data_IF_662186646056
#
_entry.id   IF_662186646056
#
_cell.length_a   1.000
_cell.length_b   1.000
_cell.length_c   1.000
_cell.angle_alpha   90.00
_cell.angle_beta   90.00
_cell.angle_gamma   90.00
#
_symmetry.space_group_name_H-M   'P 1'
#
loop_
_entity.id
_entity.type
_entity.pdbx_description
1 polymer ?
#
# COMPACT_ATOMS: atom_id res chain seq x y z
N UNK A 1 -20.57 48.47 52.50
CA UNK A 1 -21.33 46.99 52.07
C UNK A 1 -21.74 48.01 51.16
N UNK A 2 -21.94 47.47 49.80
CA UNK A 2 -22.05 47.89 48.16
C UNK A 2 -19.96 48.14 47.90
N UNK A 3 -19.70 47.35 46.70
CA UNK A 3 -20.06 47.40 45.42
C UNK A 3 -19.86 48.37 44.68
N UNK A 4 -18.62 48.11 44.17
CA UNK A 4 -18.08 49.08 43.10
C UNK A 4 -18.40 48.17 41.67
N UNK A 5 -19.26 48.06 40.73
CA UNK A 5 -19.57 48.15 39.83
C UNK A 5 -18.81 48.80 38.44
N UNK A 6 -17.94 47.89 37.52
CA UNK A 6 -17.05 48.70 36.69
C UNK A 6 -17.82 48.14 34.96
N UNK A 7 -18.69 48.51 34.49
CA UNK A 7 -19.00 48.79 33.30
C UNK A 7 -17.43 48.63 32.28
N UNK A 8 -17.91 47.28 31.39
CA UNK A 8 -17.70 46.65 30.66
C UNK A 8 -18.35 47.47 29.15
N UNK A 9 -17.27 48.05 28.47
CA UNK A 9 -17.82 48.40 27.19
C UNK A 9 -17.33 47.50 25.90
N UNK A 10 -17.92 47.07 24.61
CA UNK A 10 -17.37 45.90 23.83
C UNK A 10 -16.66 46.28 22.68
N UNK A 11 -15.45 45.49 22.56
CA UNK A 11 -14.95 46.01 21.61
C UNK A 11 -15.26 44.71 20.32
N UNK A 12 -16.06 45.46 19.23
CA UNK A 12 -16.22 45.01 17.94
C UNK A 12 -14.70 44.15 17.52
N UNK A 13 -15.29 43.11 17.23
CA UNK A 13 -14.14 42.09 16.77
C UNK A 13 -14.77 42.06 15.24
N UNK A 14 -14.12 42.26 14.26
CA UNK A 14 -14.67 41.98 12.76
C UNK A 14 -13.97 40.81 12.57
N UNK A 15 -14.30 39.71 11.56
CA UNK A 15 -14.06 38.66 11.05
C UNK A 15 -12.85 38.52 10.39
N UNK A 16 -11.41 38.23 10.71
CA UNK A 16 -10.94 37.68 10.14
C UNK A 16 -11.07 36.39 9.15
N UNK A 17 -11.30 36.97 7.29
CA UNK A 17 -11.16 35.96 6.52
C UNK A 17 -10.06 35.14 6.65
N UNK A 18 -10.04 33.85 7.14
CA UNK A 18 -8.95 32.93 6.76
C UNK A 18 -8.79 32.39 5.51
N UNK A 19 -7.55 33.30 4.98
CA UNK A 19 -7.27 32.80 3.63
C UNK A 19 -6.59 31.67 3.36
N UNK A 20 -7.32 30.16 2.85
CA UNK A 20 -6.38 29.47 2.41
C UNK A 20 -5.27 29.83 1.70
N UNK A 21 -3.90 29.16 2.35
CA UNK A 21 -2.77 29.69 2.00
C UNK A 21 -2.85 28.20 0.56
N UNK A 22 -3.20 28.53 -0.91
CA UNK A 22 -2.46 27.58 -1.91
C UNK A 22 -1.13 28.00 -2.04
N UNK A 23 -0.44 26.27 -1.87
CA UNK A 23 0.54 26.47 -2.39
C UNK A 23 0.74 26.53 -3.53
N UNK A 24 1.63 27.41 -3.44
CA UNK A 24 1.98 27.19 -5.34
C UNK A 24 2.42 25.74 -5.88
N UNK A 25 1.63 26.26 -7.32
CA UNK A 25 1.75 25.29 -8.15
C UNK A 25 3.12 24.95 -8.57
N UNK A 26 3.86 23.69 -8.71
CA UNK A 26 5.30 23.77 -8.98
C UNK A 26 5.98 24.15 -10.44
N UNK A 27 4.67 24.66 -11.42
CA UNK A 27 5.52 25.81 -12.35
C UNK A 27 5.50 27.10 -11.69
N UNK A 28 5.06 27.58 -10.56
CA UNK A 28 5.01 28.74 -10.27
C UNK A 28 6.58 28.82 -9.08
N UNK A 29 6.44 27.71 -8.41
CA UNK A 29 7.47 27.44 -7.56
C UNK A 29 9.10 27.43 -8.68
N UNK A 30 8.84 26.82 -9.64
CA UNK A 30 10.28 26.62 -10.55
C UNK A 30 10.65 28.14 -10.94
N UNK A 31 9.45 28.68 -11.30
CA UNK A 31 9.34 29.74 -12.24
C UNK A 31 10.21 31.01 -10.59
N UNK A 32 9.55 31.22 -9.79
CA UNK A 32 10.01 32.13 -8.76
C UNK A 32 11.45 30.94 -8.25
N UNK A 33 11.88 30.04 -8.61
CA UNK A 33 13.48 29.72 -8.00
C UNK A 33 14.12 30.11 -9.36
N UNK A 34 14.08 30.13 -10.47
CA UNK A 34 14.58 30.27 -11.51
C UNK A 34 15.41 32.06 -11.27
N UNK A 35 14.20 32.42 -10.63
CA UNK A 35 14.19 34.27 -10.54
C UNK A 35 15.13 34.37 -9.55
N UNK A 36 15.40 33.54 -8.70
CA UNK A 36 16.60 33.68 -7.21
C UNK A 36 17.51 32.38 -7.43
N UNK A 37 17.63 32.48 -8.26
CA UNK A 37 18.45 31.00 -9.26
C UNK A 37 20.26 31.98 -8.90
N UNK A 38 21.05 31.57 -8.65
CA UNK A 38 22.09 32.34 -8.20
C UNK A 38 23.00 32.72 -9.38
N UNK A 39 22.93 34.03 -10.18
CA UNK A 39 23.31 34.31 -11.65
C UNK A 39 24.86 33.14 -11.91
N UNK A 40 24.86 33.46 -12.50
CA UNK A 40 25.58 31.63 -13.19
C UNK A 40 26.75 31.34 -12.06
N UNK A 41 26.55 30.14 -11.70
CA UNK A 41 28.26 30.04 -10.24
C UNK A 41 28.88 30.42 -11.92
N UNK A 42 29.90 30.88 -11.41
CA UNK A 42 31.20 31.50 -12.09
C UNK A 42 31.74 30.22 -11.38
N UNK A 43 31.75 28.97 -12.00
CA UNK A 43 32.52 27.53 -12.10
C UNK A 43 33.72 28.32 -12.05
N UNK A 44 34.60 28.88 -11.54
CA UNK A 44 36.21 29.05 -12.10
C UNK A 44 36.31 28.16 -12.46
N UNK A 45 36.08 28.90 -14.11
CA UNK A 45 36.65 28.06 -15.27
C UNK A 45 38.32 27.64 -15.37
N UNK A 46 38.53 26.57 -14.18
CA UNK A 46 40.07 26.08 -14.07
C UNK A 46 40.05 25.42 -15.27
N UNK A 47 40.45 26.08 -16.28
CA UNK A 47 40.63 26.00 -17.57
C UNK A 47 39.55 24.82 -18.19
N UNK A 48 39.04 25.65 -19.44
CA UNK A 48 38.23 24.74 -20.27
C UNK A 48 39.61 23.68 -20.79
N UNK A 49 40.56 22.92 -20.37
CA UNK A 49 41.07 22.08 -20.79
C UNK A 49 40.43 20.93 -21.82
N UNK A 50 40.08 20.66 -22.67
CA UNK A 50 39.23 19.54 -23.51
C UNK A 50 39.53 18.92 -22.96
N UNK A 51 38.32 17.98 -22.16
CA UNK A 51 38.72 16.68 -21.22
C UNK A 51 39.13 16.06 -23.39
N UNK A 52 40.26 15.38 -23.31
CA UNK A 52 40.64 14.34 -23.93
C UNK A 52 40.03 12.86 -23.66
N UNK A 53 38.99 13.34 -24.24
CA UNK A 53 38.40 11.81 -24.39
C UNK A 53 38.93 10.62 -24.96
N UNK A 54 39.78 9.64 -24.16
CA UNK A 54 40.03 8.19 -25.14
C UNK A 54 39.16 7.64 -25.75
N UNK A 55 38.85 7.98 -26.86
CA UNK A 55 37.60 7.46 -27.61
C UNK A 55 38.39 5.82 -27.87
N UNK A 56 39.53 5.29 -28.24
CA UNK A 56 39.16 4.09 -27.90
C UNK A 56 39.13 3.38 -26.24
N UNK A 57 39.86 4.16 -25.65
CA UNK A 57 39.37 3.91 -23.94
C UNK A 57 37.85 3.46 -23.71
N UNK A 58 37.40 4.33 -24.18
CA UNK A 58 35.63 4.72 -23.85
C UNK A 58 34.83 3.97 -24.47
N UNK A 59 35.27 3.31 -25.80
CA UNK A 59 34.93 2.58 -26.64
C UNK A 59 34.76 1.24 -26.08
N UNK A 60 36.16 0.63 -25.48
CA UNK A 60 36.57 -0.73 -24.50
C UNK A 60 35.44 -0.90 -23.66
N UNK A 61 35.10 -0.26 -22.62
CA UNK A 61 34.54 0.36 -21.72
C UNK A 61 33.52 0.23 -22.03
N UNK A 62 32.74 0.48 -22.83
CA UNK A 62 31.24 0.09 -23.79
C UNK A 62 31.04 -1.21 -23.89
N UNK A 63 32.22 -1.57 -25.00
CA UNK A 63 32.37 -3.32 -24.76
C UNK A 63 32.21 -3.95 -24.02
N UNK A 64 32.82 -3.72 -22.63
CA UNK A 64 33.40 -4.40 -21.19
C UNK A 64 31.48 -4.36 -20.45
N UNK A 65 31.14 -3.65 -20.99
CA UNK A 65 29.74 -3.67 -20.30
C UNK A 65 28.57 -4.13 -21.19
N UNK A 66 28.60 -4.93 -22.26
CA UNK A 66 27.76 -5.34 -23.08
C UNK A 66 27.91 -6.87 -22.83
N UNK A 67 28.49 -7.32 -22.21
CA UNK A 67 28.55 -8.79 -21.51
C UNK A 67 27.56 -8.72 -20.31
N UNK A 68 27.97 -7.63 -18.99
CA UNK A 68 26.99 -7.82 -18.03
C UNK A 68 25.48 -7.62 -18.52
N UNK A 69 25.70 -6.78 -19.26
CA UNK A 69 23.94 -5.46 -19.59
C UNK A 69 22.70 -7.21 -20.24
N UNK A 70 24.25 -8.02 -20.91
CA UNK A 70 23.01 -9.35 -21.76
C UNK A 70 22.65 -10.06 -20.81
N UNK A 71 23.65 -10.62 -19.60
CA UNK A 71 23.39 -11.38 -18.72
C UNK A 71 22.37 -10.62 -17.58
N UNK A 72 22.14 -9.48 -17.39
CA UNK A 72 21.03 -9.11 -16.93
C UNK A 72 19.74 -9.03 -17.34
N UNK A 73 19.76 -8.78 -19.08
CA UNK A 73 18.50 -8.95 -19.39
C UNK A 73 18.51 -10.19 -20.10
N UNK A 74 19.33 -11.45 -20.18
CA UNK A 74 19.30 -13.00 -19.90
C UNK A 74 18.13 -13.35 -18.22
N UNK A 75 19.00 -12.71 -17.46
CA UNK A 75 18.32 -13.08 -16.25
C UNK A 75 17.25 -12.35 -16.17
N UNK A 76 16.42 -12.07 -16.36
CA UNK A 76 14.93 -11.75 -16.12
C UNK A 76 14.56 -10.91 -14.92
N UNK A 77 15.42 -10.33 -14.90
CA UNK A 77 15.17 -9.20 -13.66
C UNK A 77 14.67 -8.02 -13.97
N UNK A 78 13.91 -7.45 -15.18
CA UNK A 78 12.79 -6.40 -15.32
C UNK A 78 11.27 -7.07 -15.52
N UNK A 79 11.62 -8.41 -15.27
CA UNK A 79 10.34 -9.58 -15.96
C UNK A 79 9.28 -9.23 -15.05
N UNK A 80 8.29 -8.36 -15.08
CA UNK A 80 7.16 -8.64 -14.09
C UNK A 80 5.80 -8.72 -14.67
N UNK A 81 5.44 -10.31 -14.19
CA UNK A 81 4.10 -11.01 -14.62
C UNK A 81 2.47 -9.82 -14.62
N UNK A 82 2.67 -9.20 -13.77
CA UNK A 82 1.79 -8.59 -13.62
C UNK A 82 1.62 -7.27 -14.86
N UNK A 83 2.74 -6.57 -15.47
CA UNK A 83 2.65 -5.65 -16.49
C UNK A 83 2.38 -6.68 -18.14
N UNK A 84 2.58 -7.86 -17.95
CA UNK A 84 2.17 -8.99 -19.52
C UNK A 84 0.74 -8.98 -18.90
N UNK A 85 -0.11 -9.34 -18.15
CA UNK A 85 -1.41 -9.75 -17.85
C UNK A 85 -2.22 -8.29 -17.82
N UNK A 86 -1.35 -6.81 -17.81
CA UNK A 86 -2.40 -5.61 -17.79
C UNK A 86 -2.99 -5.37 -16.26
N UNK A 87 -2.27 -6.12 -15.13
CA UNK A 87 -3.29 -6.09 -14.16
C UNK A 87 -4.11 -4.44 -13.63
N UNK A 88 -3.21 -3.56 -13.72
CA UNK A 88 -2.82 -1.99 -13.51
C UNK A 88 -4.28 -2.01 -12.41
N UNK A 89 -5.64 -1.12 -12.62
CA UNK A 89 -6.13 -0.77 -11.46
C UNK A 89 -7.26 -1.63 -11.64
N UNK A 90 -7.53 -2.78 -12.01
CA UNK A 90 -8.72 -4.04 -12.06
C UNK A 90 -8.54 -4.84 -10.59
N UNK A 91 -10.02 -4.14 -9.98
CA UNK A 91 -9.85 -4.80 -8.54
C UNK A 91 -10.23 -5.81 -8.60
N UNK A 92 -10.76 -6.38 -8.81
CA UNK A 92 -10.49 -8.17 -9.32
C UNK A 92 -9.62 -8.91 -9.13
N UNK A 93 -8.94 -8.59 -10.15
CA UNK A 93 -7.21 -9.35 -10.18
C UNK A 93 -6.68 -8.66 -9.24
N UNK A 94 -6.76 -7.57 -8.74
CA UNK A 94 -5.57 -7.33 -7.27
C UNK A 94 -5.88 -7.71 -6.28
N UNK A 95 -7.27 -8.10 -6.19
CA UNK A 95 -8.06 -8.95 -4.59
C UNK A 95 -7.46 -10.29 -4.70
N UNK A 96 -7.38 -10.65 -6.13
CA UNK A 96 -7.38 -12.44 -6.63
C UNK A 96 -5.32 -12.44 -5.90
N UNK A 97 -5.04 -11.86 -6.52
CA UNK A 97 -3.06 -11.96 -6.05
C UNK A 97 -3.11 -11.57 -4.51
N UNK A 98 -3.76 -10.54 -3.82
CA UNK A 98 -3.91 -10.17 -2.31
C UNK A 98 -4.16 -11.45 -2.08
N UNK A 99 -6.02 -12.17 -2.46
CA UNK A 99 -5.89 -13.53 -1.32
C UNK A 99 -4.77 -14.74 -1.95
N UNK A 100 -4.02 -14.63 -2.97
CA UNK A 100 -3.27 -15.57 -3.16
C UNK A 100 -1.84 -15.56 -2.21
N UNK A 101 -1.47 -14.44 -2.32
CA UNK A 101 -0.31 -13.65 -1.00
C UNK A 101 -0.30 -14.09 0.24
N UNK A 102 -2.17 -13.52 0.55
CA UNK A 102 -2.80 -13.76 2.32
C UNK A 102 -2.63 -15.63 2.50
N UNK A 103 -2.41 -16.02 1.59
CA UNK A 103 -3.02 -17.45 2.08
C UNK A 103 -2.18 -18.54 2.24
N UNK A 104 -2.23 -18.62 3.72
CA UNK A 104 -1.07 -19.58 4.40
C UNK A 104 -0.22 -20.40 3.79
N UNK A 105 -1.56 -21.27 3.07
CA UNK A 105 -1.37 -22.69 2.04
C UNK A 105 -0.94 -22.08 0.66
N UNK A 106 -0.69 -20.80 0.17
CA UNK A 106 -0.80 -20.54 -1.31
C UNK A 106 0.63 -21.44 -1.97
N UNK A 107 0.25 -21.18 -3.00
CA UNK A 107 1.93 -22.05 -3.84
C UNK A 107 3.01 -20.56 -3.86
N UNK A 108 3.07 -19.70 -3.39
CA UNK A 108 4.04 -18.70 -3.28
C UNK A 108 5.00 -19.36 -2.29
N UNK A 109 4.32 -20.40 -1.37
CA UNK A 109 5.46 -21.03 0.11
C UNK A 109 5.92 -20.48 1.00
N UNK A 110 5.48 -19.02 1.03
CA UNK A 110 5.91 -17.83 2.47
C UNK A 110 5.22 -18.21 3.77
N UNK A 111 4.32 -18.93 3.74
CA UNK A 111 3.29 -19.52 5.09
C UNK A 111 2.52 -18.42 5.37
N UNK A 112 2.47 -18.12 6.62
CA UNK A 112 1.46 -17.24 7.08
C UNK A 112 2.04 -15.66 6.90
N UNK A 113 3.21 -15.11 6.56
CA UNK A 113 4.00 -14.12 6.86
C UNK A 113 3.23 -12.72 6.36
N UNK A 114 2.37 -12.98 4.94
CA UNK A 114 1.99 -12.04 4.61
C UNK A 114 0.79 -11.52 5.40
N UNK A 115 -0.13 -13.06 5.89
CA UNK A 115 -1.13 -12.49 6.94
C UNK A 115 -1.06 -11.90 8.28
N UNK A 116 -0.09 -12.80 8.82
CA UNK A 116 0.38 -11.93 10.20
C UNK A 116 0.54 -10.89 10.35
N UNK A 117 1.46 -10.37 9.33
CA UNK A 117 1.96 -8.66 8.78
C UNK A 117 0.23 -7.87 8.94
N UNK A 118 -0.27 -8.28 8.26
CA UNK A 118 -1.60 -8.06 8.10
C UNK A 118 -2.27 -7.98 9.46
N UNK A 119 -2.87 -9.57 10.32
CA UNK A 119 -3.17 -8.80 11.64
C UNK A 119 -2.25 -8.35 12.74
N UNK A 120 -1.09 -8.35 12.54
CA UNK A 120 -0.56 -7.54 13.11
C UNK A 120 -0.58 -6.02 13.85
N UNK A 121 -0.96 -5.96 11.83
CA UNK A 121 -1.81 -4.19 11.83
C UNK A 121 -2.82 -4.00 12.00
N UNK A 122 -3.73 -4.71 12.21
CA UNK A 122 -5.17 -4.79 12.81
C UNK A 122 -5.30 -5.10 14.19
N UNK A 123 -4.68 -5.92 14.73
CA UNK A 123 -4.02 -5.74 16.61
C UNK A 123 -3.52 -4.32 16.99
N UNK A 124 -2.43 -4.00 16.02
CA UNK A 124 -2.46 -2.39 16.55
C UNK A 124 -3.57 -1.19 16.72
N UNK A 125 -4.83 -1.23 16.09
CA UNK A 125 -5.73 -0.83 16.25
C UNK A 125 -6.82 -1.18 17.00
N UNK A 126 -6.71 -2.36 17.28
CA UNK A 126 -7.90 -3.06 18.08
C UNK A 126 -7.60 -3.48 19.29
N UNK A 127 -6.23 -3.32 19.55
CA UNK A 127 -5.39 -3.80 20.82
C UNK A 127 -5.07 -5.53 20.79
N UNK A 128 -4.31 -5.57 21.93
CA UNK A 128 -3.43 -7.04 22.19
C UNK A 128 -4.76 -8.22 22.18
N UNK A 129 -5.79 -8.25 22.23
CA UNK A 129 -6.74 -9.31 22.45
C UNK A 129 -7.31 -9.83 20.85
N UNK A 130 -6.69 -8.90 19.92
CA UNK A 130 -7.39 -9.28 18.55
C UNK A 130 -5.90 -9.99 18.28
N UNK A 131 -5.97 -11.70 17.29
CA UNK A 131 -5.12 -12.26 17.49
C UNK A 131 -4.02 -11.99 16.31
N UNK A 132 -2.75 -12.26 16.14
CA UNK A 132 -1.58 -11.57 15.52
C UNK A 132 -1.04 -12.81 14.58
N UNK A 133 -1.47 -13.74 14.91
CA UNK A 133 -1.66 -14.93 13.82
C UNK A 133 -2.88 -15.74 13.32
N UNK A 134 -3.25 -16.71 12.84
CA UNK A 134 -4.39 -17.62 12.14
C UNK A 134 -4.76 -18.51 12.74
N UNK A 135 -3.51 -18.89 13.26
CA UNK A 135 -3.62 -20.63 13.44
C UNK A 135 -3.25 -21.54 12.81
N UNK A 136 -3.84 -22.61 13.12
CA UNK A 136 -3.68 -24.14 12.44
C UNK A 136 -4.25 -23.85 10.65
N UNK A 137 -5.30 -23.45 11.07
CA UNK A 137 -6.64 -23.59 9.66
C UNK A 137 -7.07 -22.41 9.43
N UNK A 138 -6.73 -22.00 8.33
CA UNK A 138 -7.00 -20.95 7.73
C UNK A 138 -7.20 -21.08 6.23
N UNK A 139 -8.60 -20.61 5.38
CA UNK A 139 -8.61 -20.68 3.90
C UNK A 139 -8.98 -18.95 3.70
N UNK A 140 -8.63 -18.74 2.97
CA UNK A 140 -8.51 -17.42 1.90
C UNK A 140 -8.97 -17.45 0.84
N UNK A 141 -10.11 -16.84 0.48
CA UNK A 141 -10.67 -17.19 -0.63
C UNK A 141 -11.48 -15.76 -1.05
N UNK A 142 -11.04 -15.64 -2.38
CA UNK A 142 -11.25 -14.42 -3.55
C UNK A 142 -12.86 -14.74 -3.65
N UNK A 143 -13.29 -13.36 -3.87
CA UNK A 143 -14.80 -13.21 -5.02
C UNK A 143 -15.56 -14.68 -4.05
N UNK A 144 -15.57 -14.11 -2.42
CA UNK A 144 -16.61 -15.19 -1.95
C UNK A 144 -17.80 -14.66 -1.43
N UNK A 145 -18.92 -15.30 -1.39
CA UNK A 145 -20.42 -15.27 -1.15
C UNK A 145 -20.23 -15.80 0.29
N UNK A 146 -19.87 -15.08 1.26
CA UNK A 146 -20.09 -16.44 2.32
C UNK A 146 -21.25 -16.70 2.85
N UNK A 147 -22.28 -16.21 3.12
CA UNK A 147 -23.87 -16.49 2.71
C UNK A 147 -24.58 -17.44 2.09
N UNK A 148 -23.83 -17.59 1.04
CA UNK A 148 -24.33 -18.12 -0.21
C UNK A 148 -24.85 -17.74 -1.85
N UNK A 149 -25.44 -16.20 -0.92
CA UNK A 149 -25.90 -15.26 -1.98
C UNK A 149 -25.07 -15.09 -2.80
N UNK A 150 -24.92 -15.24 -4.54
CA UNK A 150 -24.31 -14.06 -5.16
C UNK A 150 -24.24 -12.83 -5.29
N UNK A 151 -24.48 -12.29 -4.94
CA UNK A 151 -25.18 -10.55 -4.96
C UNK A 151 -24.67 -10.33 -3.89
N UNK A 152 -23.96 -10.64 -2.65
CA UNK A 152 -22.99 -10.49 -1.63
C UNK A 152 -21.49 -10.92 -1.77
N UNK A 153 -21.18 -10.96 -2.68
CA UNK A 153 -19.90 -11.14 -3.14
C UNK A 153 -18.80 -10.09 -2.52
N UNK A 154 -17.87 -10.70 -1.34
CA UNK A 154 -17.28 -10.15 -0.60
C UNK A 154 -15.64 -10.23 -1.34
N UNK A 155 -15.04 -9.29 -1.73
CA UNK A 155 -13.68 -9.51 -2.24
C UNK A 155 -12.65 -10.20 -1.82
N UNK A 156 -12.55 -10.32 -0.54
CA UNK A 156 -11.86 -11.19 0.37
C UNK A 156 -12.67 -11.98 1.12
N UNK A 157 -12.67 -13.40 1.38
CA UNK A 157 -12.79 -13.43 2.53
C UNK A 157 -11.34 -14.88 3.38
N UNK A 158 -11.40 -14.03 4.71
CA UNK A 158 -10.37 -15.01 5.45
C UNK A 158 -10.86 -15.58 7.33
N UNK A 159 -11.04 -16.82 6.58
CA UNK A 159 -11.94 -17.90 7.75
C UNK A 159 -10.35 -18.89 8.18
N UNK A 160 -10.29 -18.25 9.23
CA UNK A 160 -8.93 -19.20 9.93
C UNK A 160 -9.57 -19.60 11.77
N UNK A 161 -8.89 -19.72 12.02
CA UNK A 161 -8.98 -20.97 13.55
C UNK A 161 -9.41 -20.09 14.04
N UNK A 162 -9.11 -18.54 14.56
CA UNK A 162 -9.06 -17.72 16.12
C UNK A 162 -9.29 -16.18 15.49
N UNK A 163 -9.54 -16.55 14.30
CA UNK A 163 -10.27 -14.85 13.82
C UNK A 163 -10.87 -14.83 12.13
N UNK A 164 -11.91 -14.06 12.04
CA UNK A 164 -12.45 -14.35 11.13
C UNK A 164 -12.54 -12.88 10.18
N UNK A 165 -12.08 -12.58 9.00
CA UNK A 165 -11.81 -11.10 8.52
C UNK A 165 -12.83 -11.42 7.34
N UNK A 166 -13.41 -10.16 6.93
CA UNK A 166 -14.16 -9.65 5.37
C UNK A 166 -12.42 -8.68 4.96
N UNK A 167 -12.39 -8.37 3.76
CA UNK A 167 -11.79 -7.21 2.87
C UNK A 167 -12.28 -6.60 2.20
N UNK A 168 -13.10 -5.85 1.88
CA UNK A 168 -13.58 -5.00 0.32
C UNK A 168 -12.63 -3.87 0.05
N UNK A 169 -12.40 -4.48 -1.28
CA UNK A 169 -11.21 -3.12 -1.68
C UNK A 169 -11.84 -2.36 -2.58
N UNK A 170 -11.84 -1.04 -2.83
CA UNK A 170 -12.11 -0.18 -3.59
C UNK A 170 -10.47 0.50 -4.37
N UNK A 171 -10.03 0.50 -5.75
CA UNK A 171 -9.38 1.31 -6.12
C UNK A 171 -9.77 2.75 -6.84
N UNK A 172 -10.83 2.32 -7.53
CA UNK A 172 -11.53 2.92 -8.45
C UNK A 172 -13.34 3.08 -8.38
N UNK A 173 -13.80 2.01 -7.84
CA UNK A 173 -15.38 1.94 -8.16
C UNK A 173 -15.89 2.51 -6.72
N UNK A 174 -16.73 3.30 -6.90
CA UNK A 174 -17.42 4.19 -5.46
C UNK A 174 -18.00 2.99 -4.53
N UNK A 175 -18.25 3.48 -3.47
CA UNK A 175 -19.05 2.62 -2.65
C UNK A 175 -20.19 2.61 -2.59
N UNK A 176 -20.80 0.87 -2.60
CA UNK A 176 -22.00 0.74 -2.19
C UNK A 176 -22.79 1.31 -1.23
N UNK A 177 -24.05 1.42 -1.36
CA UNK A 177 -24.68 1.91 -0.10
C UNK A 177 -24.84 0.75 0.82
N UNK A 178 -25.03 0.83 2.22
CA UNK A 178 -24.69 0.19 3.79
C UNK A 178 -24.11 -1.28 3.12
N UNK A 179 -23.17 -0.98 1.97
CA UNK A 179 -22.39 -2.38 1.68
C UNK A 179 -21.21 -3.15 3.40
N UNK A 180 -20.69 -1.92 3.67
CA UNK A 180 -20.16 -2.61 4.44
C UNK A 180 -20.91 -3.11 5.44
N UNK A 181 -21.93 -2.20 6.11
CA UNK A 181 -23.10 -2.54 7.53
C UNK A 181 -23.41 -4.44 7.14
N UNK A 182 -23.89 -4.36 5.71
CA UNK A 182 -23.70 -6.00 5.59
C UNK A 182 -22.92 -6.81 5.80
N UNK A 183 -21.82 -6.53 5.35
CA UNK A 183 -20.57 -7.51 6.13
C UNK A 183 -20.35 -7.48 7.03
N UNK A 184 -20.71 -6.65 7.94
CA UNK A 184 -20.36 -6.32 9.35
C UNK A 184 -21.44 -7.57 10.00
N UNK A 185 -22.69 -7.46 9.70
CA UNK A 185 -23.26 -8.34 9.67
C UNK A 185 -23.16 -9.74 9.76
N UNK A 186 -22.81 -10.30 8.31
CA UNK A 186 -22.41 -11.53 7.76
C UNK A 186 -20.85 -12.05 8.73
N UNK A 187 -20.17 -11.05 9.04
CA UNK A 187 -19.08 -11.50 9.85
C UNK A 187 -18.70 -11.81 10.79
N UNK A 188 -19.77 -10.97 11.80
CA UNK A 188 -20.35 -11.21 13.33
C UNK A 188 -21.32 -12.13 13.51
N UNK A 189 -21.92 -12.77 12.51
CA UNK A 189 -22.56 -14.19 11.98
C UNK A 189 -21.41 -15.51 12.12
N UNK A 190 -20.43 -15.30 10.88
CA UNK A 190 -19.82 -16.29 11.02
C UNK A 190 -18.76 -16.61 11.80
N UNK A 191 -18.21 -15.54 12.41
CA UNK A 191 -16.86 -15.70 13.45
C UNK A 191 -17.39 -16.48 14.76
N UNK A 192 -18.35 -16.65 14.63
CA UNK A 192 -19.12 -17.48 16.33
C UNK A 192 -18.50 -16.27 17.68
N UNK A 193 -17.69 -17.54 18.40
CA UNK A 193 -16.91 -16.43 19.62
C UNK A 193 -15.64 -16.12 18.99
N UNK A 194 -15.22 -15.96 17.79
CA UNK A 194 -13.96 -15.56 17.45
C UNK A 194 -13.90 -13.85 17.25
N UNK A 195 -12.48 -13.01 17.41
CA UNK A 195 -12.50 -11.67 16.72
C UNK A 195 -12.93 -11.77 15.39
N UNK A 196 -13.63 -10.39 15.61
CA UNK A 196 -13.60 -10.42 13.77
C UNK A 196 -13.43 -8.91 13.49
N UNK A 197 -13.06 -8.67 11.88
CA UNK A 197 -13.18 -7.60 11.48
C UNK A 197 -13.48 -7.75 10.06
N UNK A 198 -14.19 -6.14 9.57
CA UNK A 198 -14.19 -6.16 7.66
C UNK A 198 -13.06 -5.06 8.13
N UNK A 199 -12.63 -5.54 6.53
CA UNK A 199 -10.83 -4.31 6.51
C UNK A 199 -11.81 -3.69 5.35
N UNK A 200 -11.60 -2.09 5.41
CA UNK A 200 -12.20 -1.44 4.24
C UNK A 200 -11.38 -1.06 3.39
N UNK A 201 -10.31 -1.41 2.13
CA UNK A 201 -9.03 -0.96 1.90
C UNK A 201 -9.42 -0.23 0.65
N UNK A 202 -8.46 1.26 0.51
CA UNK A 202 -8.95 1.70 -0.55
C UNK A 202 -8.10 2.29 -0.98
N UNK A 203 -7.51 3.43 -1.72
CA UNK A 203 -6.52 3.94 -2.54
C UNK A 203 -5.70 4.76 -1.01
N UNK A 204 -6.86 5.28 -0.27
CA UNK A 204 -5.85 6.89 0.10
C UNK A 204 -6.40 6.33 1.89
N UNK A 205 -7.36 5.10 2.50
CA UNK A 205 -7.64 4.90 3.37
C UNK A 205 -8.24 5.35 3.88
N UNK A 206 -9.11 6.19 3.66
CA UNK A 206 -10.37 6.39 3.67
C UNK A 206 -11.28 6.30 4.76
N UNK A 207 -12.39 6.39 5.72
CA UNK A 207 -13.34 6.19 6.71
C UNK A 207 -14.19 5.69 5.12
N UNK A 208 -14.80 4.91 5.31
CA UNK A 208 -16.30 4.91 4.57
C UNK A 208 -17.44 5.66 4.44
N UNK A 209 -17.97 6.50 3.46
CA UNK A 209 -19.08 7.16 3.11
C UNK A 209 -20.29 6.76 4.26
N UNK A 210 -20.85 5.46 3.89
CA UNK A 210 -21.58 5.02 5.22
C UNK A 210 -21.16 4.09 6.00
N UNK A 211 -20.83 4.82 6.72
CA UNK A 211 -20.32 3.94 8.10
C UNK A 211 -20.83 3.36 9.03
N UNK A 212 -22.39 2.86 9.06
CA UNK A 212 -22.95 2.65 10.10
C UNK A 212 -22.67 3.03 11.93
N UNK A 213 -23.57 1.78 12.49
CA UNK A 213 -22.86 1.87 13.80
C UNK A 213 -21.12 1.09 14.15
N UNK A 214 -21.11 -0.14 13.28
CA UNK A 214 -19.60 -0.75 12.87
C UNK A 214 -18.41 -0.31 12.32
N UNK A 215 -17.59 -0.60 13.67
CA UNK A 215 -16.40 0.08 13.35
C UNK A 215 -15.47 -1.17 12.59
N UNK A 216 -15.30 -0.72 11.32
CA UNK A 216 -14.14 -1.04 10.53
C UNK A 216 -12.59 -0.70 10.39
N UNK A 217 -11.92 -1.31 10.14
CA UNK A 217 -10.42 -1.50 10.14
C UNK A 217 -10.18 -0.55 8.59
N UNK A 218 -9.85 1.13 8.40
CA UNK A 218 -9.64 1.13 7.41
C UNK A 218 -8.24 1.11 6.92
N UNK A 219 -7.68 1.10 6.02
CA UNK A 219 -6.21 0.90 5.76
C UNK A 219 -5.86 1.09 3.72
N UNK A 220 -5.00 1.93 3.81
CA UNK A 220 -4.38 2.26 2.54
C UNK A 220 -3.86 0.81 1.64
N UNK A 221 -3.91 0.82 -0.06
CA UNK A 221 -3.20 -0.33 -0.75
C UNK A 221 -1.76 0.40 -0.10
N UNK A 222 -1.22 1.30 -0.26
CA UNK A 222 0.09 1.73 -0.01
C UNK A 222 0.69 1.19 1.59
N UNK A 223 -0.33 1.79 2.16
CA UNK A 223 0.36 0.96 4.13
C UNK A 223 0.35 -0.61 3.91
N UNK A 224 -0.81 -0.85 3.04
CA UNK A 224 -0.75 -2.72 3.07
C UNK A 224 0.70 -2.96 2.60
N UNK A 225 0.98 -2.45 1.50
CA UNK A 225 2.36 -2.98 1.18
C UNK A 225 3.92 -2.54 2.09
N UNK A 226 3.76 -1.73 2.71
CA UNK A 226 4.65 -0.87 3.70
C UNK A 226 4.99 -1.73 4.84
N UNK A 227 3.52 -2.39 5.20
CA UNK A 227 3.99 -3.25 6.41
C UNK A 227 4.34 -4.70 5.86
N UNK A 228 3.82 -5.00 4.74
CA UNK A 228 4.17 -6.32 4.49
C UNK A 228 5.35 -6.48 3.34
N UNK A 229 5.77 -5.55 3.14
CA UNK A 229 7.15 -5.80 2.05
C UNK A 229 8.22 -6.30 2.90
N UNK A 230 8.56 -5.03 4.31
CA UNK A 230 10.00 -5.33 4.95
C UNK A 230 10.12 -6.54 5.62
N UNK A 231 8.70 -7.51 6.37
CA UNK A 231 8.43 -8.86 6.76
C UNK A 231 9.06 -9.92 5.70
N UNK A 232 8.44 -9.64 4.73
CA UNK A 232 8.68 -10.85 3.46
C UNK A 232 10.34 -10.55 3.10
N UNK A 233 10.47 -9.49 2.67
CA UNK A 233 12.30 -9.24 2.50
C UNK A 233 12.95 -9.90 3.12
N UNK A 234 12.66 -9.62 5.04
CA UNK A 234 13.41 -10.38 5.56
C UNK A 234 14.21 -11.75 5.87
N UNK A 235 12.35 -11.96 5.30
CA UNK A 235 12.32 -13.61 5.50
C UNK A 235 13.42 -14.03 3.92
N UNK A 236 13.30 -13.65 3.02
CA UNK A 236 13.52 -14.02 1.67
C UNK A 236 14.89 -14.09 1.92
N UNK A 237 15.70 -12.74 2.54
CA UNK A 237 17.23 -12.78 2.80
C UNK A 237 17.66 -13.40 3.69
N UNK A 238 16.81 -14.27 4.49
CA UNK A 238 17.81 -15.32 5.72
C UNK A 238 17.58 -16.72 4.87
N UNK A 239 16.65 -17.17 3.55
CA UNK A 239 17.38 -18.37 3.06
C UNK A 239 18.06 -18.05 2.22
N UNK A 240 18.75 -19.58 2.27
CA UNK A 240 20.42 -19.80 2.12
C UNK A 240 20.37 -20.34 0.44
N UNK A 241 19.36 -21.01 0.06
CA UNK A 241 19.24 -21.83 -0.81
C UNK A 241 17.88 -21.35 -1.63
N UNK A 242 17.41 -21.38 -3.03
CA UNK A 242 16.53 -20.48 -3.60
C UNK A 242 16.81 -21.94 -4.91
N UNK A 243 15.52 -22.52 -5.27
CA UNK A 243 15.30 -22.75 -6.01
C UNK A 243 14.46 -21.61 -7.50
N UNK A 244 14.76 -22.01 -8.65
CA UNK A 244 14.17 -20.60 -9.77
C UNK A 244 12.55 -20.15 -9.17
N UNK A 245 12.23 -21.61 -9.12
CA UNK A 245 10.55 -21.52 -8.93
C UNK A 245 10.76 -20.28 -7.59
N UNK A 246 11.40 -20.70 -6.64
CA UNK A 246 11.05 -19.74 -5.18
C UNK A 246 11.23 -18.37 -5.55
N UNK A 247 12.65 -18.00 -6.21
CA UNK A 247 13.23 -16.39 -7.02
C UNK A 247 12.16 -15.93 -7.84
N UNK A 248 11.09 -16.84 -8.81
CA UNK A 248 9.96 -16.21 -9.36
C UNK A 248 9.24 -15.94 -8.97
N UNK A 249 8.38 -17.23 -7.53
CA UNK A 249 7.28 -15.92 -6.24
C UNK A 249 7.75 -14.90 -5.99
N UNK A 250 9.31 -14.86 -5.49
CA UNK A 250 9.58 -13.48 -4.80
C UNK A 250 9.43 -12.24 -5.08
N UNK A 251 10.10 -12.70 -6.73
CA UNK A 251 10.41 -11.60 -7.17
C UNK A 251 8.49 -11.11 -7.80
N UNK A 252 7.53 -12.17 -8.02
CA UNK A 252 6.35 -11.88 -8.05
C UNK A 252 5.85 -11.16 -6.96
N UNK A 253 6.03 -11.60 -6.16
CA UNK A 253 5.51 -10.77 -4.75
C UNK A 253 6.03 -9.28 -4.39
N UNK A 254 7.08 -9.31 -4.57
CA UNK A 254 7.67 -8.06 -4.46
C UNK A 254 6.99 -7.21 -5.77
N UNK A 255 7.12 -7.41 -7.25
CA UNK A 255 6.43 -6.68 -8.30
C UNK A 255 4.99 -6.23 -7.39
N UNK A 256 4.56 -7.00 -6.97
CA UNK A 256 2.64 -6.77 -6.78
C UNK A 256 2.71 -5.73 -5.39
N UNK A 257 3.86 -6.06 -4.59
CA UNK A 257 3.70 -4.86 -3.68
C UNK A 257 3.84 -3.31 -4.09
N UNK A 258 5.24 -3.06 -5.18
CA UNK A 258 5.29 -2.31 -5.59
C UNK A 258 4.54 -1.87 -6.53
N UNK A 259 3.93 -2.41 -6.98
CA UNK A 259 2.36 -1.51 -8.17
C UNK A 259 1.36 -0.93 -7.04
N UNK A 260 0.78 -2.01 -5.67
CA UNK A 260 -0.42 -1.53 -5.36
C UNK A 260 -0.10 -0.38 -4.42
N UNK A 261 1.16 -0.35 -4.09
CA UNK A 261 1.99 1.10 -3.31
C UNK A 261 1.86 2.30 -4.26
N UNK A 262 1.76 2.10 -5.61
CA UNK A 262 0.96 3.35 -6.25
C UNK A 262 0.06 3.59 -6.89
N UNK A 263 -0.85 2.78 -6.30
CA UNK A 263 -2.34 3.02 -6.19
C UNK A 263 -3.18 4.49 -5.69
#
# INVERSE_FOLDING_TARGET
MLKRETTTSPRSLHPEKCAAQQTPSLSHQLAAFFEHWPQPLILNSAVNQPVEIDVPALAHFFDSLSQPLDAMRQNAAFFDPWEVIKLGRKEVLNTAILAWMLNPRGSHGFGALALMALLGNVQTSKGEAFPADPGRYCHVRAESSPGGDSAQRVDIEIDAENVYLLIEAKIDAPEQYDQLARYCREAESRAGARPWTVIFLTSDGRPPLTGGEYRVSCLSWQVLAEFIEPTLRRHFRQQKVQSATRSAAELSVLRFLSHIRRF
#
